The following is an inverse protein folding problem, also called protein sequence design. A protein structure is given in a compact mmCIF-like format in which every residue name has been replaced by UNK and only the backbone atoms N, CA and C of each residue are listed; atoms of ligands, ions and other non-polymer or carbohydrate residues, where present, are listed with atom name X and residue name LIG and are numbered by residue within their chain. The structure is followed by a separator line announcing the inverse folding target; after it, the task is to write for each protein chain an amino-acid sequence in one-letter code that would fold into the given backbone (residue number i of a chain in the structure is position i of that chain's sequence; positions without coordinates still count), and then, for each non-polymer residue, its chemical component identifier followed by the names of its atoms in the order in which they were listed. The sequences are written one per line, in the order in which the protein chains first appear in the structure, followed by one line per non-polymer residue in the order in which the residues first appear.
data_IF_584485383994
#
_entry.id   IF_584485383994
#
_cell.length_a   1.000
_cell.length_b   1.000
_cell.length_c   1.000
_cell.angle_alpha   90.00
_cell.angle_beta   90.00
_cell.angle_gamma   90.00
#
_symmetry.space_group_name_H-M   'P 1'
#
loop_
_entity.id
_entity.type
_entity.pdbx_description
1 polymer ?
#
# COMPACT_ATOMS: atom_id res chain seq x y z
N UNK A 1 -5.98 -14.47 -1.82
CA UNK A 1 -6.04 -12.53 -1.65
C UNK A 1 -7.42 -12.17 -1.75
N UNK A 2 -7.57 -10.74 -1.00
CA UNK A 2 -8.79 -10.24 -1.12
C UNK A 2 -8.39 -8.90 -1.82
N UNK A 3 -9.83 -8.84 -2.37
CA UNK A 3 -10.10 -6.93 -3.13
C UNK A 3 -11.35 -6.87 -2.35
N UNK A 4 -11.44 -5.55 -2.40
CA UNK A 4 -12.73 -4.93 -1.79
C UNK A 4 -12.66 -4.23 -3.47
N UNK A 5 -13.65 -4.01 -3.93
CA UNK A 5 -15.00 -3.75 -5.30
C UNK A 5 -15.91 -2.99 -4.96
N UNK A 6 -15.48 -1.18 -5.77
CA UNK A 6 -17.29 -0.55 -5.53
C UNK A 6 -17.87 -1.34 -7.05
N UNK A 7 -18.83 -1.23 -6.85
CA UNK A 7 -20.00 -1.58 -7.71
C UNK A 7 -21.16 -1.00 -7.55
N UNK A 8 -21.87 -0.79 -8.37
CA UNK A 8 -23.51 -0.67 -8.80
C UNK A 8 -24.50 -1.52 -8.74
N UNK A 9 -25.54 -1.57 -9.23
CA UNK A 9 -26.43 -1.68 -9.31
C UNK A 9 -26.86 -3.57 -10.15
N UNK A 10 -26.25 -2.88 -10.84
CA UNK A 10 -25.98 -4.03 -12.07
C UNK A 10 -24.44 -4.73 -12.51
N UNK A 11 -23.69 -4.86 -10.94
CA UNK A 11 -22.73 -5.32 -10.10
C UNK A 11 -21.53 -5.24 -11.03
N UNK A 12 -21.13 -4.15 -12.35
CA UNK A 12 -20.39 -3.72 -12.72
C UNK A 12 -19.65 -2.48 -11.72
N UNK A 13 -18.36 -2.32 -12.19
CA UNK A 13 -17.50 -1.71 -11.50
C UNK A 13 -17.55 -0.06 -11.83
N UNK A 14 -17.75 0.35 -10.45
CA UNK A 14 -18.15 1.66 -10.26
C UNK A 14 -18.07 2.96 -10.22
N UNK A 15 -18.22 3.87 -10.24
CA UNK A 15 -17.41 5.42 -9.17
C UNK A 15 -18.29 5.92 -7.92
N UNK A 16 -17.62 6.63 -6.92
CA UNK A 16 -18.33 6.55 -5.64
C UNK A 16 -19.34 8.52 -6.04
N UNK A 17 -19.80 8.45 -7.71
CA UNK A 17 -20.50 9.49 -7.60
C UNK A 17 -21.91 9.14 -8.28
N UNK A 18 -21.82 7.73 -8.17
CA UNK A 18 -22.92 6.89 -8.32
C UNK A 18 -23.26 6.35 -6.89
N UNK A 19 -24.53 5.69 -7.14
CA UNK A 19 -25.09 4.96 -5.43
C UNK A 19 -24.01 3.47 -5.96
N UNK A 20 -23.65 2.51 -5.02
CA UNK A 20 -23.63 1.26 -5.20
C UNK A 20 -23.25 0.50 -3.67
N UNK A 21 -22.63 -0.51 -3.81
CA UNK A 21 -22.08 -1.25 -2.73
C UNK A 21 -20.42 -1.47 -3.03
N UNK A 22 -19.85 -1.76 -1.66
CA UNK A 22 -18.61 -2.03 -1.78
C UNK A 22 -18.67 -4.00 -1.57
N UNK A 23 -18.37 -4.49 -2.22
CA UNK A 23 -18.57 -6.09 -2.34
C UNK A 23 -16.69 -6.74 -2.07
N UNK A 24 -16.24 -7.38 -0.94
CA UNK A 24 -15.41 -7.85 -0.63
C UNK A 24 -15.01 -9.50 -1.65
N UNK A 25 -14.38 -9.28 -2.69
CA UNK A 25 -13.99 -10.79 -3.22
C UNK A 25 -12.65 -11.58 -2.23
N UNK A 26 -13.07 -12.76 -2.39
CA UNK A 26 -11.41 -13.31 -2.33
C UNK A 26 -11.16 -14.35 -3.45
N UNK A 27 -10.14 -14.58 -3.76
CA UNK A 27 -9.35 -15.28 -4.75
C UNK A 27 -9.46 -17.06 -4.16
N UNK A 28 -10.01 -17.81 -4.56
CA UNK A 28 -9.79 -19.08 -4.18
C UNK A 28 -9.72 -19.89 -5.25
N UNK A 29 -8.84 -20.76 -5.48
CA UNK A 29 -8.37 -21.81 -6.96
C UNK A 29 -8.76 -20.80 -8.13
N UNK A 30 -8.14 -19.98 -8.21
CA UNK A 30 -7.86 -18.76 -9.40
C UNK A 30 -9.94 -18.27 -9.70
N UNK A 31 -10.97 -18.64 -9.00
CA UNK A 31 -11.98 -18.15 -9.03
C UNK A 31 -12.08 -16.78 -7.88
N UNK A 32 -13.25 -16.37 -7.99
CA UNK A 32 -13.47 -15.07 -7.21
C UNK A 32 -15.14 -15.90 -6.75
N UNK A 33 -14.58 -15.09 -5.32
CA UNK A 33 -15.71 -15.74 -4.29
C UNK A 33 -16.06 -14.31 -3.49
N UNK A 34 -17.65 -14.09 -3.78
CA UNK A 34 -17.91 -12.79 -3.15
C UNK A 34 -18.44 -13.20 -1.66
N UNK A 35 -17.54 -12.63 -0.94
CA UNK A 35 -17.44 -13.34 1.02
C UNK A 35 -18.48 -12.07 1.30
N UNK A 36 -18.92 -11.00 0.94
CA UNK A 36 -19.49 -9.85 1.82
C UNK A 36 -19.96 -8.83 0.48
N UNK A 37 -21.20 -8.06 1.06
CA UNK A 37 -21.88 -7.07 0.14
C UNK A 37 -22.04 -6.14 1.37
N UNK A 38 -21.21 -4.91 1.39
CA UNK A 38 -21.02 -3.49 2.41
C UNK A 38 -21.80 -3.00 1.51
N UNK A 39 -23.38 -2.30 2.22
CA UNK A 39 -24.20 -0.58 1.44
C UNK A 39 -23.37 0.26 1.73
N UNK A 40 -22.67 1.01 1.15
CA UNK A 40 -22.09 2.04 0.78
C UNK A 40 -22.61 3.06 -0.05
N UNK A 41 -22.18 4.45 0.15
CA UNK A 41 -22.48 5.23 -0.78
C UNK A 41 -21.93 6.45 -0.06
N UNK A 42 -21.24 7.56 -1.29
CA UNK A 42 -20.71 8.91 -0.84
C UNK A 42 -21.34 10.21 -1.24
N UNK A 43 -22.42 9.75 -2.21
CA UNK A 43 -23.46 10.67 -3.08
C UNK A 43 -23.73 11.86 -1.87
N UNK A 44 -24.55 11.18 -1.06
CA UNK A 44 -25.08 12.31 -0.15
C UNK A 44 -24.30 13.00 1.18
N UNK A 45 -22.94 12.36 1.19
CA UNK A 45 -21.74 12.97 2.44
C UNK A 45 -21.58 14.21 1.85
N UNK A 46 -21.37 15.41 2.42
CA UNK A 46 -21.08 16.15 1.57
C UNK A 46 -19.74 17.11 2.62
N UNK A 47 -19.56 16.75 3.59
CA UNK A 47 -18.66 17.44 4.59
C UNK A 47 -17.30 15.97 4.88
N UNK A 48 -16.33 16.95 4.72
CA UNK A 48 -14.87 15.62 5.14
C UNK A 48 -14.68 14.79 6.44
N UNK A 49 -15.18 15.23 7.25
CA UNK A 49 -16.01 14.39 8.24
C UNK A 49 -16.75 13.48 8.37
N UNK A 50 -17.88 13.47 7.54
CA UNK A 50 -18.97 12.56 6.71
C UNK A 50 -17.94 11.22 6.17
N UNK A 51 -17.10 11.72 4.99
CA UNK A 51 -16.46 11.18 4.10
C UNK A 51 -15.64 10.04 5.14
N UNK A 52 -14.61 10.44 5.47
CA UNK A 52 -13.99 10.37 6.96
C UNK A 52 -14.59 8.91 7.50
N UNK A 53 -15.69 9.24 8.53
CA UNK A 53 -16.43 8.38 9.11
C UNK A 53 -16.81 6.92 8.32
N UNK A 54 -17.39 7.42 7.68
CA UNK A 54 -18.20 6.37 6.31
C UNK A 54 -17.16 5.56 5.77
N UNK A 55 -15.74 5.75 5.36
CA UNK A 55 -14.83 4.99 5.33
C UNK A 55 -14.03 4.28 6.22
N UNK A 56 -14.05 5.11 7.25
CA UNK A 56 -13.94 4.13 8.65
C UNK A 56 -14.16 2.78 8.83
N UNK A 57 -16.32 3.38 8.56
CA UNK A 57 -17.01 2.28 8.62
C UNK A 57 -16.74 0.84 8.03
N UNK A 58 -16.46 1.33 6.78
CA UNK A 58 -16.40 0.30 5.62
C UNK A 58 -15.40 -0.44 6.05
N UNK A 59 -14.03 -0.13 6.21
CA UNK A 59 -12.79 -0.60 6.37
C UNK A 59 -12.89 -1.21 7.66
N UNK A 60 -13.83 -1.37 8.30
CA UNK A 60 -14.01 -2.34 9.73
C UNK A 60 -14.43 -3.52 9.08
N UNK A 61 -15.41 -3.55 8.36
CA UNK A 61 -16.12 -4.56 7.63
C UNK A 61 -14.86 -5.53 6.47
N UNK A 62 -14.35 -4.78 6.32
CA UNK A 62 -13.27 -5.38 4.87
C UNK A 62 -12.23 -6.06 5.54
N UNK A 63 -11.63 -6.77 7.25
CA UNK A 63 -11.17 -7.11 7.15
C UNK A 63 -9.56 -7.11 7.36
N UNK A 64 -8.84 -8.15 6.35
CA UNK A 64 -7.39 -8.26 5.98
C UNK A 64 -7.00 -7.83 4.45
N UNK A 65 -8.06 -6.94 4.29
CA UNK A 65 -8.10 -6.29 2.54
C UNK A 65 -7.19 -4.91 2.57
N UNK A 66 -6.14 -5.05 2.02
CA UNK A 66 -5.92 -4.10 1.59
C UNK A 66 -5.91 -3.67 0.28
N UNK A 67 -6.34 -3.57 -1.09
CA UNK A 67 -6.40 -3.70 -2.26
C UNK A 67 -7.94 -3.48 -2.44
N UNK A 68 -8.03 -1.82 -3.26
CA UNK A 68 -9.14 -1.16 -3.64
C UNK A 68 -9.19 -0.97 -5.00
N UNK A 69 -10.59 -1.38 -5.62
CA UNK A 69 -10.90 -1.22 -6.84
C UNK A 69 -11.87 -0.58 -6.78
N UNK A 70 -11.93 0.75 -8.26
CA UNK A 70 -13.22 1.59 -8.20
C UNK A 70 -12.95 2.21 -9.66
N UNK A 71 -13.99 2.41 -10.52
CA UNK A 71 -14.05 2.82 -11.50
C UNK A 71 -12.89 4.14 -11.67
N UNK A 72 -13.67 5.05 -10.64
CA UNK A 72 -12.52 6.58 -10.39
C UNK A 72 -12.60 6.70 -8.93
N UNK A 73 -11.80 7.12 -8.39
CA UNK A 73 -11.57 7.74 -6.79
C UNK A 73 -10.61 8.75 -7.07
N UNK A 74 -10.91 10.13 -6.05
CA UNK A 74 -10.43 11.00 -5.91
C UNK A 74 -10.20 11.74 -4.67
N UNK A 75 -9.65 12.95 -4.57
CA UNK A 75 -9.91 13.30 -3.25
C UNK A 75 -9.97 13.01 -1.87
N UNK A 76 -10.49 13.28 -1.03
CA UNK A 76 -10.70 12.95 0.20
C UNK A 76 -10.50 11.10 0.47
N UNK A 77 -11.63 10.59 -0.18
CA UNK A 77 -11.39 9.42 -0.62
C UNK A 77 -10.39 8.48 -0.49
N UNK A 78 -9.78 8.76 -1.88
CA UNK A 78 -8.32 8.57 -1.98
C UNK A 78 -7.44 8.36 -1.29
N UNK A 79 -7.42 9.96 -0.47
CA UNK A 79 -5.71 9.98 0.37
C UNK A 79 -6.13 9.47 1.70
N UNK A 80 -7.37 9.31 2.10
CA UNK A 80 -7.58 8.80 3.32
C UNK A 80 -7.20 7.09 2.99
N UNK A 81 -7.76 6.37 2.07
CA UNK A 81 -7.45 5.03 1.47
C UNK A 81 -6.38 4.70 1.44
N UNK A 82 -5.40 5.72 0.83
CA UNK A 82 -4.21 5.07 0.33
C UNK A 82 -3.15 5.31 1.17
N UNK A 83 -3.21 6.79 1.72
CA UNK A 83 -2.36 7.29 2.42
C UNK A 83 -2.51 6.97 4.23
N UNK A 84 -3.68 7.73 4.97
CA UNK A 84 -3.54 6.75 6.08
C UNK A 84 -4.14 5.67 6.70
N UNK A 85 -4.53 5.10 5.72
CA UNK A 85 -5.13 3.32 5.36
C UNK A 85 -4.41 2.32 5.14
N UNK A 86 -3.36 2.57 4.08
CA UNK A 86 -2.20 1.67 3.54
C UNK A 86 -2.79 0.96 2.37
N UNK A 87 -4.57 1.52 1.64
CA UNK A 87 -4.65 1.04 0.99
C UNK A 87 -3.95 0.98 -0.62
N UNK A 88 -3.73 0.00 -1.91
CA UNK A 88 -3.46 -0.04 -2.92
C UNK A 88 -5.07 -0.01 -3.90
N UNK A 89 -4.82 1.13 -4.25
CA UNK A 89 -5.74 1.90 -5.12
C UNK A 89 -5.81 1.43 -6.48
N UNK A 90 -6.78 0.84 -6.73
CA UNK A 90 -6.74 0.07 -8.22
C UNK A 90 -8.41 1.17 -9.25
N UNK A 91 -7.90 2.14 -10.21
CA UNK A 91 -8.96 2.48 -10.83
C UNK A 91 -8.83 1.65 -11.81
N UNK A 92 -10.17 1.28 -12.83
CA UNK A 92 -10.49 0.47 -14.17
C UNK A 92 -12.22 0.52 -14.20
N UNK A 93 -12.83 0.48 -15.54
CA UNK A 93 -13.82 0.35 -15.99
C UNK A 93 -14.23 -0.39 -16.29
N UNK A 94 -15.70 -1.26 -16.83
CA UNK A 94 -15.92 -2.16 -17.60
C UNK A 94 -16.27 -3.51 -16.51
N UNK A 95 -16.41 -4.82 -16.96
CA UNK A 95 -16.82 -5.90 -16.71
C UNK A 95 -16.08 -6.42 -15.24
N UNK A 96 -16.87 -6.12 -14.52
CA UNK A 96 -16.04 -6.43 -12.93
C UNK A 96 -15.19 -8.11 -13.20
N UNK A 97 -15.67 -9.20 -13.61
CA UNK A 97 -14.92 -10.81 -13.94
C UNK A 97 -13.62 -10.24 -14.55
N UNK A 98 -13.37 -9.43 -15.41
CA UNK A 98 -11.87 -8.93 -16.29
C UNK A 98 -11.22 -8.30 -15.37
N UNK A 99 -11.66 -6.93 -14.91
CA UNK A 99 -11.19 -6.22 -14.19
C UNK A 99 -10.65 -6.61 -12.39
N UNK A 100 -11.31 -7.72 -12.12
CA UNK A 100 -10.33 -8.41 -10.79
C UNK A 100 -9.50 -9.05 -11.44
N UNK A 101 -9.61 -9.69 -12.32
CA UNK A 101 -7.98 -10.40 -12.51
C UNK A 101 -7.36 -9.80 -13.09
N UNK A 102 -7.22 -8.68 -13.96
CA UNK A 102 -5.84 -7.50 -13.87
C UNK A 102 -5.42 -7.04 -13.00
N UNK A 103 -6.20 -6.62 -11.98
CA UNK A 103 -5.64 -6.03 -10.86
C UNK A 103 -4.88 -6.84 -9.65
N UNK A 104 -5.54 -8.59 -9.85
CA UNK A 104 -5.02 -9.55 -8.60
C UNK A 104 -3.56 -9.76 -9.95
N UNK A 105 -3.58 -10.04 -10.72
CA UNK A 105 -2.79 -10.32 -11.62
C UNK A 105 -1.17 -9.21 -11.80
N UNK A 106 -1.75 -7.96 -11.51
CA UNK A 106 -1.19 -6.38 -11.17
C UNK A 106 -0.10 -6.81 -10.05
N UNK A 107 -1.08 -6.86 -8.72
CA UNK A 107 -0.27 -7.02 -7.18
C UNK A 107 0.00 -8.58 -7.06
N UNK A 108 0.04 -9.68 -7.96
CA UNK A 108 0.40 -10.57 -7.61
C UNK A 108 2.12 -10.58 -8.85
N UNK A 109 1.81 -10.17 -9.68
CA UNK A 109 3.38 -9.80 -10.16
C UNK A 109 4.46 -8.53 -9.70
N UNK A 110 3.92 -7.94 -8.74
CA UNK A 110 4.37 -6.17 -7.76
C UNK A 110 4.55 -7.47 -6.53
N UNK A 111 4.11 -8.42 -6.13
CA UNK A 111 4.59 -9.22 -5.11
C UNK A 111 5.81 -10.17 -5.05
N UNK A 112 5.85 -10.91 -6.31
CA UNK A 112 6.42 -11.80 -6.99
C UNK A 112 8.07 -11.18 -7.18
N UNK A 113 7.75 -10.47 -7.84
CA UNK A 113 9.42 -9.53 -8.15
C UNK A 113 9.68 -8.65 -6.86
N UNK A 114 8.98 -8.81 -5.75
CA UNK A 114 9.43 -8.42 -4.49
C UNK A 114 9.91 -9.08 -4.10
N UNK A 115 9.74 -10.35 -3.38
CA UNK A 115 10.84 -11.86 -3.30
C UNK A 115 11.63 -12.39 -4.08
N UNK A 116 11.45 -11.57 -5.36
CA UNK A 116 12.73 -12.15 -5.75
C UNK A 116 13.93 -11.62 -5.93
N UNK A 117 13.67 -10.35 -5.80
CA UNK A 117 14.80 -9.57 -5.17
C UNK A 117 15.75 -9.52 -4.07
N UNK A 118 15.25 -10.50 -2.75
CA UNK A 118 15.65 -10.31 -1.62
C UNK A 118 16.62 -11.63 -1.77
N UNK A 119 16.34 -12.74 -2.57
CA UNK A 119 17.40 -13.46 -2.48
C UNK A 119 18.83 -13.31 -3.44
N UNK A 120 19.20 -12.25 -3.97
CA UNK A 120 20.09 -12.21 -4.87
C UNK A 120 21.40 -11.61 -3.82
N UNK A 121 21.54 -11.38 -2.55
CA UNK A 121 22.45 -11.44 -1.86
C UNK A 121 23.74 -12.33 -1.70
N UNK A 122 23.43 -13.09 -2.41
CA UNK A 122 24.35 -14.16 -2.89
C UNK A 122 24.60 -14.45 -4.66
N UNK A 123 25.99 -13.47 -4.47
CA UNK A 123 26.71 -13.15 -5.13
C UNK A 123 26.02 -14.05 -6.87
N UNK A 124 25.82 -13.34 -7.63
CA UNK A 124 25.85 -13.97 -9.49
C UNK A 124 26.01 -12.29 -10.42
N UNK A 125 27.46 -11.97 -10.33
CA UNK A 125 27.98 -11.29 -11.68
C UNK A 125 27.68 -11.86 -13.07
N UNK A 126 28.08 -11.57 -14.59
CA UNK A 126 28.69 -10.30 -14.46
C UNK A 126 28.20 -9.18 -15.71
N UNK A 127 29.04 -8.19 -16.21
CA UNK A 127 28.94 -7.27 -17.37
C UNK A 127 28.72 -7.68 -18.72
N UNK A 128 28.38 -7.09 -19.07
CA UNK A 128 28.23 -7.45 -20.90
C UNK A 128 27.17 -7.38 -22.02
N UNK A 129 27.23 -6.01 -22.92
CA UNK A 129 25.44 -6.06 -23.62
C UNK A 129 25.11 -6.86 -24.22
N UNK A 130 23.83 -6.56 -24.69
CA UNK A 130 23.45 -6.49 -26.12
C UNK A 130 22.16 -5.71 -25.79
N UNK A 131 21.62 -4.98 -26.77
CA UNK A 131 20.54 -4.89 -26.85
C UNK A 131 19.72 -5.34 -27.87
N UNK A 132 18.38 -6.26 -27.28
CA UNK A 132 16.84 -5.89 -28.85
C UNK A 132 15.75 -6.06 -27.66
N UNK A 133 14.96 -5.48 -27.95
CA UNK A 133 13.22 -5.61 -28.40
C UNK A 133 12.34 -4.92 -27.37
N UNK A 134 11.72 -4.35 -28.09
CA UNK A 134 10.07 -3.40 -27.50
C UNK A 134 9.45 -4.67 -26.92
N UNK A 135 9.62 -4.92 -25.49
CA UNK A 135 8.81 -5.59 -24.41
C UNK A 135 8.37 -4.46 -23.50
N UNK A 136 7.00 -4.30 -23.14
CA UNK A 136 6.51 -3.01 -22.95
C UNK A 136 7.18 -2.89 -21.10
N UNK A 137 7.48 -2.21 -20.58
CA UNK A 137 7.80 -2.12 -19.51
C UNK A 137 7.20 -2.72 -18.29
N UNK A 138 7.87 -3.77 -17.46
CA UNK A 138 7.53 -4.74 -16.38
C UNK A 138 8.17 -3.69 -15.38
N UNK A 139 7.99 -2.92 -14.78
CA UNK A 139 7.99 -2.04 -13.22
C UNK A 139 8.12 -3.26 -12.66
N UNK A 140 9.08 -3.36 -11.94
CA UNK A 140 10.25 -3.86 -10.94
C UNK A 140 9.27 -3.35 -10.14
N UNK A 141 9.21 -3.57 -8.48
CA UNK A 141 9.31 -3.13 -7.08
C UNK A 141 10.08 -2.68 -7.32
N UNK A 142 10.21 -1.24 -6.90
CA UNK A 142 11.13 -0.04 -6.61
C UNK A 142 12.20 -1.39 -5.61
N UNK A 143 13.44 -1.44 -5.30
CA UNK A 143 14.72 -1.02 -4.77
C UNK A 143 14.49 -0.29 -4.00
N UNK A 144 13.87 -0.40 -2.62
CA UNK A 144 13.63 0.71 -0.91
C UNK A 144 15.12 1.38 -1.06
N UNK A 145 15.83 0.27 -0.75
CA UNK A 145 17.54 0.42 0.04
C UNK A 145 18.09 1.84 -0.84
N UNK A 146 18.11 2.56 -2.11
CA UNK A 146 18.79 3.82 -2.25
C UNK A 146 17.88 4.75 -1.59
N UNK A 147 16.99 4.62 -1.05
CA UNK A 147 16.71 5.46 0.31
C UNK A 147 16.45 5.15 1.13
N UNK A 148 17.08 4.27 1.31
CA UNK A 148 17.99 4.48 3.07
C UNK A 148 18.91 4.62 2.86
N UNK A 149 19.18 6.09 4.04
CA UNK A 149 19.78 6.82 4.68
C UNK A 149 20.89 6.24 5.42
N UNK A 150 22.08 5.83 5.51
CA UNK A 150 22.74 5.15 6.79
C UNK A 150 23.15 6.13 7.54
N UNK A 151 23.10 6.39 8.59
CA UNK A 151 23.51 7.34 9.41
C UNK A 151 24.66 6.60 10.42
N UNK A 152 25.24 5.25 10.60
CA UNK A 152 26.71 4.58 10.95
C UNK A 152 26.17 3.84 10.53
N UNK A 153 27.64 3.10 10.83
CA UNK A 153 28.07 1.58 10.23
C UNK A 153 27.34 0.62 11.72
N UNK A 154 26.62 0.79 12.46
CA UNK A 154 26.08 -0.24 13.66
C UNK A 154 24.38 -0.75 12.73
N UNK A 155 24.44 -0.11 11.86
CA UNK A 155 23.14 -0.23 11.37
C UNK A 155 21.80 0.52 11.11
N UNK A 156 22.31 1.72 12.32
CA UNK A 156 20.95 2.92 12.23
C UNK A 156 20.69 3.35 10.48
N UNK A 157 19.44 3.50 10.08
CA UNK A 157 19.07 3.98 8.62
C UNK A 157 17.85 5.23 9.27
N UNK A 158 17.68 5.98 8.20
CA UNK A 158 16.45 7.05 8.04
C UNK A 158 16.06 7.06 6.96
N UNK A 159 14.60 6.73 6.66
CA UNK A 159 13.62 7.22 5.69
C UNK A 159 12.83 8.31 5.47
N UNK A 160 12.99 9.10 4.60
CA UNK A 160 11.92 10.14 4.55
C UNK A 160 10.66 9.52 3.45
N UNK A 161 9.15 9.18 3.94
CA UNK A 161 8.65 9.07 3.52
C UNK A 161 8.19 9.58 2.32
N UNK A 162 7.97 11.23 2.71
CA UNK A 162 7.62 12.13 1.96
C UNK A 162 8.61 12.51 0.83
N UNK A 163 10.02 12.07 0.98
CA UNK A 163 10.57 11.82 -0.20
C UNK A 163 10.53 11.12 -0.85
N UNK A 164 10.22 9.83 -0.57
CA UNK A 164 9.81 8.66 -0.98
C UNK A 164 8.94 8.76 -2.46
N UNK A 165 7.47 8.88 -1.59
CA UNK A 165 6.56 8.77 -2.33
C UNK A 165 6.18 9.93 -3.66
N UNK A 166 7.09 11.25 -3.17
CA UNK A 166 7.45 12.24 -3.98
C UNK A 166 7.54 11.76 -5.65
N UNK A 167 8.76 10.59 -5.26
CA UNK A 167 9.69 10.40 -5.89
C UNK A 167 9.10 8.98 -6.89
N UNK A 168 8.38 8.36 -6.12
CA UNK A 168 7.31 7.17 -6.50
C UNK A 168 6.13 7.34 -5.84
N UNK A 169 5.24 8.19 -6.75
CA UNK A 169 3.78 8.12 -6.53
C UNK A 169 3.08 7.62 -7.06
N UNK A 170 2.94 6.04 -7.79
CA UNK A 170 2.66 5.15 -7.40
C UNK A 170 2.96 4.06 -6.51
N UNK A 171 3.30 4.31 -5.27
CA UNK A 171 3.81 3.99 -3.77
C UNK A 171 2.92 4.36 -2.72
N UNK A 172 2.47 3.67 -2.31
CA UNK A 172 1.91 4.23 -1.16
C UNK A 172 2.51 3.72 0.33
N UNK A 173 2.80 4.35 2.02
CA UNK A 173 3.31 4.13 2.95
C UNK A 173 3.80 2.76 3.16
N UNK A 174 2.43 1.78 2.60
CA UNK A 174 2.30 0.19 3.30
C UNK A 174 3.51 0.09 2.53
N UNK A 175 3.36 0.06 0.72
CA UNK A 175 4.02 -0.94 -0.28
C UNK A 175 5.66 -0.22 0.04
N UNK A 176 6.00 0.71 0.87
CA UNK A 176 7.45 1.34 0.95
C UNK A 176 7.96 0.85 2.28
N UNK A 177 7.17 0.93 3.39
CA UNK A 177 7.72 0.53 4.77
C UNK A 177 7.52 -1.38 4.94
N UNK A 178 6.93 -1.87 4.75
CA UNK A 178 6.51 -3.14 4.85
C UNK A 178 7.76 -3.84 4.68
N UNK A 179 8.28 -4.09 3.12
CA UNK A 179 9.60 -4.91 3.17
C UNK A 179 10.49 -4.76 3.43
N UNK A 180 11.15 -2.91 4.08
CA UNK A 180 12.03 -2.38 4.85
C UNK A 180 11.91 -2.91 6.61
N UNK A 181 10.63 -3.42 7.03
CA UNK A 181 10.70 -3.74 8.60
C UNK A 181 10.57 -5.18 8.43
N UNK A 182 10.23 -6.23 7.29
CA UNK A 182 10.04 -7.54 7.39
C UNK A 182 11.75 -7.90 6.71
N UNK A 183 11.99 -7.18 5.83
CA UNK A 183 13.23 -8.30 5.09
C UNK A 183 14.59 -7.42 5.48
N UNK A 184 14.72 -6.04 5.45
CA UNK A 184 15.57 -5.30 5.96
C UNK A 184 16.65 -5.76 7.19
N UNK A 185 17.64 -5.77 7.68
CA UNK A 185 18.25 -5.75 8.37
C UNK A 185 18.68 -4.29 8.95
N UNK A 186 18.25 -3.97 10.27
CA UNK A 186 18.69 -2.83 10.65
C UNK A 186 18.55 -2.57 12.63
N UNK A 187 19.51 -2.15 12.94
CA UNK A 187 19.64 -2.03 14.52
C UNK A 187 18.55 -1.39 15.04
N UNK A 188 18.53 0.17 14.09
CA UNK A 188 17.38 1.51 14.70
C UNK A 188 16.63 2.02 13.09
N UNK A 189 15.71 2.28 12.75
CA UNK A 189 14.81 2.63 11.50
C UNK A 189 14.54 4.29 11.55
N UNK A 190 14.99 5.37 11.20
CA UNK A 190 13.92 7.08 11.89
C UNK A 190 13.33 7.24 10.34
N UNK A 191 11.93 7.08 10.58
CA UNK A 191 10.97 7.31 9.67
C UNK A 191 10.36 8.55 9.21
N UNK A 192 10.46 9.76 8.55
CA UNK A 192 10.31 10.97 8.55
C UNK A 192 8.95 10.77 7.96
N UNK A 193 7.60 11.27 8.25
CA UNK A 193 6.17 11.63 8.17
C UNK A 193 5.52 12.88 8.19
N UNK A 194 5.03 12.83 7.24
CA UNK A 194 3.94 14.17 7.58
C UNK A 194 2.66 14.06 8.67
N UNK A 195 2.42 12.18 8.51
CA UNK A 195 1.96 11.68 9.40
C UNK A 195 2.11 9.98 9.30
N UNK A 196 1.47 9.57 10.85
CA UNK A 196 2.04 8.67 10.85
C UNK A 196 0.79 7.26 10.48
N UNK A 197 0.75 6.36 9.49
CA UNK A 197 -0.06 5.96 8.86
C UNK A 197 -0.79 4.89 9.92
N UNK A 198 -2.52 5.18 9.99
CA UNK A 198 -3.23 4.09 11.12
C UNK A 198 -3.12 2.85 11.31
N UNK A 199 -2.10 1.98 10.06
CA UNK A 199 -2.19 0.58 10.06
C UNK A 199 -0.36 0.28 10.84
N UNK A 200 0.68 1.21 10.93
CA UNK A 200 1.72 1.18 11.30
C UNK A 200 1.87 0.67 12.95
N UNK A 201 1.20 1.23 13.73
CA UNK A 201 1.29 0.68 15.25
C UNK A 201 0.93 -0.57 14.95
N UNK A 202 0.00 -1.45 14.48
CA UNK A 202 -0.49 -3.10 14.70
C UNK A 202 0.39 -3.59 13.79
N UNK A 203 1.40 -2.97 12.85
CA UNK A 203 2.46 -3.72 12.25
C UNK A 203 3.53 -4.34 12.87
N UNK A 204 4.11 -2.91 13.69
CA UNK A 204 5.33 -3.03 13.84
C UNK A 204 4.74 -3.75 15.38
N UNK A 205 3.60 -3.80 16.49
CA UNK A 205 3.74 -5.11 17.11
C UNK A 205 3.68 -6.25 16.74
N UNK A 206 3.02 -6.27 15.57
CA UNK A 206 3.32 -7.82 14.47
C UNK A 206 4.13 -8.42 14.81
N UNK A 207 5.14 -7.45 14.29
CA UNK A 207 6.80 -7.44 14.37
C UNK A 207 7.52 -7.70 15.26
N UNK A 208 7.70 -7.67 16.57
CA UNK A 208 7.97 -7.26 17.56
C UNK A 208 8.63 -6.11 17.54
N UNK A 209 8.90 -5.00 16.85
CA UNK A 209 9.43 -4.32 16.99
C UNK A 209 8.56 -2.56 18.04
N UNK A 210 9.85 -2.16 18.83
CA UNK A 210 9.56 -1.06 19.43
C UNK A 210 9.31 0.14 18.72
N UNK A 211 8.32 1.11 18.53
CA UNK A 211 7.77 2.07 17.86
C UNK A 211 7.61 3.57 18.96
N UNK A 212 8.99 4.47 18.55
CA UNK A 212 8.86 5.71 19.67
C UNK A 212 8.50 6.53 18.69
N UNK A 213 7.31 7.40 18.88
CA UNK A 213 6.93 8.48 17.83
C UNK A 213 7.12 9.62 18.64
N UNK A 214 7.54 10.95 17.59
CA UNK A 214 8.11 11.94 18.11
C UNK A 214 7.39 13.47 17.30
N UNK A 215 7.44 14.43 17.56
CA UNK A 215 7.12 15.29 16.48
C UNK A 215 9.14 15.57 15.79
N UNK A 216 8.64 15.90 14.77
CA UNK A 216 9.96 15.85 13.69
C UNK A 216 10.71 17.49 13.54
N UNK A 217 12.19 17.45 14.30
CA UNK A 217 12.48 18.59 14.06
C UNK A 217 13.18 18.82 12.45
N UNK A 218 13.11 18.51 11.83
CA UNK A 218 13.00 18.20 10.75
C UNK A 218 12.13 18.55 9.02
N UNK A 219 11.07 17.94 9.84
CA UNK A 219 9.75 18.42 8.94
C UNK A 219 8.88 19.81 9.64
N UNK A 220 8.57 20.40 9.31
CA UNK A 220 7.53 21.63 9.78
C UNK A 220 6.00 20.85 9.27
N UNK A 221 5.52 20.48 10.97
CA UNK A 221 4.04 19.83 11.63
C UNK A 221 4.45 18.42 11.10
N UNK A 222 5.56 18.09 10.70
CA UNK A 222 5.36 16.14 10.57
C UNK A 222 6.12 15.42 12.08
N UNK A 223 6.33 14.05 11.63
CA UNK A 223 6.02 13.16 12.79
C UNK A 223 7.53 12.68 12.50
N UNK A 224 8.37 12.11 13.34
CA UNK A 224 9.74 11.07 13.51
C UNK A 224 8.91 9.45 14.17
N UNK A 225 9.09 8.63 13.73
CA UNK A 225 8.90 6.98 14.32
C UNK A 225 10.27 6.58 14.01
N UNK A 226 10.40 6.43 15.47
CA UNK A 226 12.10 5.83 15.40
C UNK A 226 11.74 3.48 15.86
N UNK A 227 12.28 3.03 14.88
CA UNK A 227 11.65 2.08 15.59
C UNK A 227 12.80 0.85 15.33
N UNK A 228 12.89 0.19 16.50
CA UNK A 228 14.25 -0.88 16.99
C UNK A 228 13.28 -2.38 17.43
N UNK A 229 14.44 -3.29 17.38
CA UNK A 229 13.90 -4.46 18.13
C UNK A 229 13.50 -4.47 19.34
N UNK A 230 12.59 -5.10 19.94
CA UNK A 230 11.85 -5.08 21.16
C UNK A 230 13.38 -5.82 21.46
N UNK A 231 13.80 -5.55 22.88
CA UNK A 231 14.74 -6.76 23.82
C UNK A 231 14.05 -7.49 24.16
N UNK A 232 15.11 -8.59 23.68
CA UNK A 232 14.80 -10.10 24.06
C UNK A 232 14.28 -10.42 25.79
#
# INVERSE_FOLDING_TARGET
MKIAVYINDQGEVATFREKGSVRLYESCDGKWRAEKEIPFSLVDVTTLGGIRQALLNLIKELEDCTTFLSGDINGIAYVFLRDEMGFSIWKSEGSLEEQINIVAQKEQEARTIAKLKGDCSKGCCPTGGKKHGDAEKSECPPDMTPFLVKMNDEGDYTLSLIEVMKLNPSLNSREILIPIMEDFPFRKLEILCDHLPKWFTKKSDDLHLTAEIEASDRLENGVKATLMHAPA
#
